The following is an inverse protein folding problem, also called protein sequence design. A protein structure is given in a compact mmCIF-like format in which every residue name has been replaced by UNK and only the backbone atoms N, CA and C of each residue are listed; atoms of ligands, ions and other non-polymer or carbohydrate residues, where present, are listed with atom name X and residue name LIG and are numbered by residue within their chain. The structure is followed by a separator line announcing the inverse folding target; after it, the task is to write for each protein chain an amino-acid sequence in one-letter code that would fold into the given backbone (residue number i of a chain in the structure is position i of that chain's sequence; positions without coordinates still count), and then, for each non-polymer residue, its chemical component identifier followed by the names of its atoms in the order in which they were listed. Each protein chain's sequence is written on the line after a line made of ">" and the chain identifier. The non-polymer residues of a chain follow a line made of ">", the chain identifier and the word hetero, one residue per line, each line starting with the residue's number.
data_IF_479253738209
#
_entry.id   IF_479253738209
#
_cell.length_a   1.000
_cell.length_b   1.000
_cell.length_c   1.000
_cell.angle_alpha   90.00
_cell.angle_beta   90.00
_cell.angle_gamma   90.00
#
_symmetry.space_group_name_H-M   'P 1'
#
loop_
_entity.id
_entity.type
_entity.pdbx_description
1 polymer ?
#
# COMPACT_ATOMS: atom_id res chain seq x y z
N UNK A 1 -2.69 -12.72 4.56
CA UNK A 1 -3.81 -11.59 5.18
C UNK A 1 -2.87 -10.41 5.20
N UNK A 2 -3.91 -9.58 4.91
CA UNK A 2 -3.32 -7.52 4.42
C UNK A 2 -3.76 -7.09 5.97
N UNK A 3 -3.34 -5.94 6.26
CA UNK A 3 -3.45 -5.40 7.64
C UNK A 3 -2.81 -3.74 7.39
N UNK A 4 -3.70 -2.72 7.55
CA UNK A 4 -2.92 -1.13 7.92
C UNK A 4 -2.52 -1.18 9.03
N UNK A 5 -0.85 -1.07 9.38
CA UNK A 5 -0.52 -0.68 10.67
C UNK A 5 -0.82 0.49 11.13
N UNK A 6 -0.37 1.46 10.15
CA UNK A 6 -0.58 3.49 10.43
C UNK A 6 -1.41 3.73 8.66
N UNK A 7 -2.15 4.77 9.12
CA UNK A 7 -2.66 5.19 8.02
C UNK A 7 -2.76 7.19 8.42
N UNK A 8 -2.53 8.11 7.53
CA UNK A 8 -2.52 9.52 7.14
C UNK A 8 -3.91 9.34 6.50
N UNK A 9 -4.58 10.25 7.40
CA UNK A 9 -6.06 10.45 5.96
C UNK A 9 -5.54 12.02 5.13
N UNK A 10 -5.77 12.41 3.68
CA UNK A 10 -5.44 12.77 3.09
C UNK A 10 -6.38 14.22 3.05
N UNK A 11 -7.51 13.25 1.77
CA UNK A 11 -9.27 14.08 1.62
C UNK A 11 -9.68 13.10 1.13
N UNK A 12 -10.79 13.82 0.79
CA UNK A 12 -11.58 12.52 0.05
C UNK A 12 -11.64 13.08 -1.45
N UNK A 13 -12.23 11.65 -2.45
CA UNK A 13 -12.26 12.01 -3.86
C UNK A 13 -13.31 10.89 -3.98
N UNK A 14 -14.32 11.11 -5.14
CA UNK A 14 -14.95 10.12 -5.72
C UNK A 14 -15.83 9.24 -4.71
N UNK A 15 -16.02 9.94 -3.62
CA UNK A 15 -16.90 9.19 -2.37
C UNK A 15 -15.98 7.94 -1.72
N UNK A 16 -15.01 8.30 -2.14
CA UNK A 16 -13.78 7.51 -0.90
C UNK A 16 -12.64 8.34 -0.41
N UNK A 17 -12.02 7.95 1.33
CA UNK A 17 -11.14 8.59 1.47
C UNK A 17 -9.67 8.29 1.01
N UNK A 18 -9.06 9.29 0.50
CA UNK A 18 -7.66 8.88 -0.03
C UNK A 18 -6.90 8.88 1.44
N UNK A 19 -5.95 8.16 1.54
CA UNK A 19 -5.34 7.93 2.85
C UNK A 19 -3.59 7.16 2.27
N UNK A 20 -2.28 7.43 3.19
CA UNK A 20 -1.49 7.04 2.67
C UNK A 20 -1.52 6.22 3.89
N UNK A 21 -1.10 4.82 3.35
CA UNK A 21 -0.69 3.92 4.38
C UNK A 21 0.64 3.43 4.43
N UNK A 22 0.73 2.52 6.08
CA UNK A 22 1.82 1.71 5.77
C UNK A 22 0.97 -0.05 6.15
N UNK A 23 1.71 -0.42 5.27
CA UNK A 23 0.39 -2.44 5.03
C UNK A 23 1.45 -3.15 5.88
N UNK A 24 1.13 -4.00 6.24
CA UNK A 24 1.73 -5.72 6.35
C UNK A 24 0.79 -6.71 5.71
N UNK A 25 1.98 -7.61 5.07
CA UNK A 25 0.86 -8.44 4.48
C UNK A 25 1.96 -9.90 4.67
N UNK A 26 1.61 -10.98 4.45
CA UNK A 26 1.90 -12.51 4.26
C UNK A 26 2.83 -12.31 2.37
N UNK A 27 2.12 -12.02 1.80
CA UNK A 27 2.87 -12.48 1.00
C UNK A 27 2.49 -11.03 -0.39
N UNK A 28 3.47 -10.62 -1.62
CA UNK A 28 3.36 -9.85 -2.21
C UNK A 28 2.03 -9.88 -2.76
N UNK A 29 1.67 -10.72 -3.22
CA UNK A 29 0.46 -11.27 -3.92
C UNK A 29 -1.10 -10.59 -3.27
N UNK A 30 -1.03 -10.41 -1.69
CA UNK A 30 -1.75 -9.91 -0.63
C UNK A 30 -1.84 -8.70 -0.70
N UNK A 31 -1.17 -7.65 -1.96
CA UNK A 31 -0.96 -6.44 -1.59
C UNK A 31 -2.40 -5.62 -2.52
N UNK A 32 -3.22 -4.62 -1.65
CA UNK A 32 -4.05 -4.56 -2.31
C UNK A 32 -3.58 -3.33 -3.52
N UNK A 33 -4.80 -3.26 -4.74
CA UNK A 33 -4.60 -2.50 -5.88
C UNK A 33 -4.57 -1.00 -4.96
N UNK A 34 -4.03 0.26 -5.72
CA UNK A 34 -4.34 1.44 -4.75
C UNK A 34 -6.15 2.12 -4.83
N UNK A 35 -6.72 1.70 -5.79
CA UNK A 35 -8.43 2.09 -5.25
C UNK A 35 -9.25 0.87 -4.85
N UNK A 36 -8.78 -0.38 -4.31
CA UNK A 36 -9.30 -1.94 -4.00
C UNK A 36 -9.03 -1.82 -2.46
N UNK A 37 -8.88 -0.84 -1.67
CA UNK A 37 -8.72 -1.01 -0.35
C UNK A 37 -10.14 -0.67 0.58
N UNK A 38 -10.96 -1.33 0.49
CA UNK A 38 -12.38 -1.24 1.68
C UNK A 38 -12.62 0.63 1.93
N UNK A 39 -13.33 1.06 0.79
CA UNK A 39 -13.93 2.22 -0.01
C UNK A 39 -12.50 3.16 0.82
N UNK A 40 -11.33 2.91 0.70
CA UNK A 40 -10.37 3.82 0.59
C UNK A 40 -9.45 3.70 -0.69
N UNK A 41 -8.93 4.62 -1.31
CA UNK A 41 -7.67 4.66 -1.84
C UNK A 41 -6.43 5.31 -1.41
N UNK A 42 -5.48 4.62 -1.76
CA UNK A 42 -4.40 4.37 -1.57
C UNK A 42 -3.57 5.40 -2.30
N UNK A 43 -2.91 6.62 -1.50
CA UNK A 43 -2.20 7.62 -2.75
C UNK A 43 -0.31 7.10 -2.25
N UNK A 44 0.04 7.85 -3.35
CA UNK A 44 1.57 7.45 -3.74
C UNK A 44 2.33 7.29 -2.46
N UNK A 45 3.16 6.82 -1.99
CA UNK A 45 4.30 6.87 -1.07
C UNK A 45 3.29 6.43 -0.10
N UNK A 46 2.66 5.42 0.04
CA UNK A 46 2.19 4.27 0.97
C UNK A 46 3.49 2.97 0.62
N UNK A 47 3.21 2.66 1.90
CA UNK A 47 4.23 1.34 1.79
C UNK A 47 4.31 0.28 2.30
N UNK A 48 4.58 -1.19 2.13
CA UNK A 48 4.34 -2.24 2.61
C UNK A 48 5.60 -3.12 3.13
N UNK A 49 5.06 -3.84 3.86
CA UNK A 49 6.18 -4.67 4.42
C UNK A 49 5.35 -6.50 3.91
N UNK A 50 5.97 -7.29 3.40
CA UNK A 50 6.15 -8.40 3.19
C UNK A 50 7.02 -9.48 4.40
N UNK A 51 5.71 -10.30 5.05
CA UNK A 51 6.68 -10.49 5.83
C UNK A 51 7.50 -11.90 5.81
N UNK A 52 6.45 -13.01 4.75
CA UNK A 52 7.13 -13.59 4.73
C UNK A 52 8.90 -13.73 3.74
N UNK A 53 8.95 -12.78 3.31
CA UNK A 53 10.46 -12.57 2.69
C UNK A 53 11.08 -11.48 2.86
N UNK A 54 10.70 -10.40 4.23
CA UNK A 54 11.34 -9.35 4.15
C UNK A 54 11.09 -8.39 3.10
N UNK A 55 10.68 -8.17 2.06
CA UNK A 55 10.60 -7.70 1.09
C UNK A 55 9.51 -5.99 1.31
N UNK A 56 10.44 -5.01 0.97
CA UNK A 56 9.12 -3.53 1.48
C UNK A 56 9.43 -3.24 -0.16
N UNK A 57 8.06 -3.09 -0.01
CA UNK A 57 7.45 -1.92 -1.04
C UNK A 57 7.37 -0.58 -1.16
N UNK A 58 7.05 -0.06 -2.07
CA UNK A 58 6.28 1.30 -1.92
C UNK A 58 5.69 1.58 -3.30
N UNK A 59 4.71 2.34 -3.36
CA UNK A 59 3.20 2.43 -3.92
C UNK A 59 3.60 3.93 -5.23
N UNK A 60 4.21 3.70 -6.62
CA UNK A 60 4.24 4.97 -7.19
C UNK A 60 3.45 5.36 -7.23
N UNK A 61 3.29 7.07 -8.04
CA UNK A 61 2.30 7.79 -9.09
C UNK A 61 1.32 7.35 -9.64
N UNK A 62 1.60 5.92 -10.39
CA UNK A 62 1.19 4.98 -11.12
C UNK A 62 -0.13 4.12 -10.21
N UNK A 63 0.14 4.23 -9.45
CA UNK A 63 -0.47 2.76 -8.22
C UNK A 63 -0.10 1.36 -8.07
N UNK A 64 1.26 1.62 -8.56
CA UNK A 64 1.83 0.01 -8.49
C UNK A 64 2.49 0.17 -7.49
N UNK A 65 2.96 -1.04 -6.58
CA UNK A 65 3.61 -1.60 -6.07
C UNK A 65 5.30 -2.07 -6.34
N UNK A 66 6.23 -0.73 -5.73
CA UNK A 66 7.59 -1.42 -6.54
C UNK A 66 8.22 -1.62 -5.30
N UNK A 67 9.29 -2.73 -5.48
CA UNK A 67 10.30 -3.57 -5.01
C UNK A 67 10.84 -2.12 -4.16
N UNK A 68 11.50 -2.08 -3.14
CA UNK A 68 12.36 -1.03 -2.76
C UNK A 68 13.85 -1.84 -1.96
N UNK A 69 13.97 -2.65 -1.29
CA UNK A 69 14.85 -3.37 -0.88
C UNK A 69 15.56 -4.28 -1.85
N UNK A 70 15.01 -4.80 -2.78
CA UNK A 70 15.99 -5.91 -3.82
C UNK A 70 17.20 -5.01 -5.02
N UNK A 71 18.08 -5.20 -4.40
CA UNK A 71 19.08 -4.60 -5.15
C UNK A 71 19.15 -5.26 -6.73
N UNK A 72 19.59 -4.82 -7.74
CA UNK A 72 19.79 -5.26 -9.14
C UNK A 72 21.09 -6.12 -8.42
#
# INVERSE_FOLDING_TARGET
>A
MKQIRAEQFLYYSSGAAVIRAEIECDTAEDLPAADHFNDRILSMGSIAWVINSGEFYGLNSSGEWVLQNGGT
#
